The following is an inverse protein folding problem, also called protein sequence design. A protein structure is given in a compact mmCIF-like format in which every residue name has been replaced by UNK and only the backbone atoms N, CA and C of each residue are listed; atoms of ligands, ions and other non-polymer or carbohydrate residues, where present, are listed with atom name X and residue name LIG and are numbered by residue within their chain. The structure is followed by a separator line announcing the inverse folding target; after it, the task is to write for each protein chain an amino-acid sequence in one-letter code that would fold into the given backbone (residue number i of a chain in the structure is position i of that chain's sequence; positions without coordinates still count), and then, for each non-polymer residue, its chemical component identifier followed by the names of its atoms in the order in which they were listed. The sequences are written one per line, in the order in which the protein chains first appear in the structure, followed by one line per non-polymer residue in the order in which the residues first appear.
data_IF_684487630073
#
_entry.id   IF_684487630073
#
_cell.length_a   1.000
_cell.length_b   1.000
_cell.length_c   1.000
_cell.angle_alpha   90.00
_cell.angle_beta   90.00
_cell.angle_gamma   90.00
#
_symmetry.space_group_name_H-M   'P 1'
#
loop_
_entity.id
_entity.type
_entity.pdbx_description
1 polymer ?
#
# COMPACT_ATOMS: atom_id res chain seq x y z
N UNK A 1 -15.10 -17.54 10.89
CA UNK A 1 -13.73 -17.44 11.79
C UNK A 1 -12.46 -17.47 11.20
N UNK A 2 -12.43 -18.86 11.69
CA UNK A 2 -11.05 -19.17 10.82
C UNK A 2 -10.98 -18.95 9.20
N UNK A 3 -11.66 -19.33 8.15
CA UNK A 3 -11.63 -18.84 6.75
C UNK A 3 -11.61 -17.08 6.60
N UNK A 4 -12.49 -16.79 7.51
CA UNK A 4 -12.28 -14.82 7.08
C UNK A 4 -10.66 -14.31 7.68
N UNK A 5 -10.17 -14.99 8.65
CA UNK A 5 -8.98 -14.67 9.17
C UNK A 5 -7.79 -14.75 8.01
N UNK A 6 -8.03 -16.20 7.14
CA UNK A 6 -7.18 -16.82 6.41
C UNK A 6 -7.69 -15.79 4.86
N UNK A 7 -8.17 -15.32 4.55
CA UNK A 7 -9.24 -14.19 3.65
C UNK A 7 -8.29 -12.76 3.43
N UNK A 8 -8.42 -12.50 4.89
CA UNK A 8 -8.08 -11.06 4.70
C UNK A 8 -6.39 -11.22 5.67
N UNK A 9 -5.90 -12.14 5.64
CA UNK A 9 -4.14 -12.46 5.90
C UNK A 9 -3.35 -12.46 4.40
N UNK A 10 -4.59 -13.26 3.44
CA UNK A 10 -4.09 -13.15 1.99
C UNK A 10 -4.18 -11.66 1.44
N UNK A 11 -4.92 -10.68 1.94
CA UNK A 11 -5.12 -9.82 1.21
C UNK A 11 -4.13 -8.03 1.00
N UNK A 12 -3.02 -8.86 1.57
CA UNK A 12 -1.68 -7.77 1.70
C UNK A 12 -0.70 -8.64 0.68
N UNK A 13 -0.55 -9.82 0.16
CA UNK A 13 -0.31 -10.33 -1.16
C UNK A 13 -1.08 -9.74 -2.37
N UNK A 14 -2.26 -9.83 -1.85
CA UNK A 14 -2.96 -9.33 -3.14
C UNK A 14 -2.93 -8.26 -3.86
N UNK A 15 -2.67 -6.81 -2.79
CA UNK A 15 -2.59 -5.72 -2.64
C UNK A 15 -1.55 -5.31 -3.48
N UNK A 16 -0.05 -6.44 -2.64
CA UNK A 16 1.22 -6.24 -3.94
C UNK A 16 1.25 -6.42 -5.08
N UNK A 17 0.35 -7.59 -5.31
CA UNK A 17 0.57 -7.99 -7.14
C UNK A 17 -0.19 -6.96 -7.96
N UNK A 18 -1.78 -6.09 -7.28
CA UNK A 18 -2.46 -5.21 -8.19
C UNK A 18 -1.21 -4.38 -8.13
N UNK A 19 -0.84 -3.68 -7.35
CA UNK A 19 -0.07 -2.46 -7.04
C UNK A 19 0.89 -2.89 -8.10
N UNK A 20 2.14 -3.96 -8.26
CA UNK A 20 2.61 -4.07 -8.85
C UNK A 20 2.78 -4.55 -10.19
N UNK A 21 2.11 -4.94 -10.43
CA UNK A 21 1.24 -5.36 -11.79
C UNK A 21 0.17 -4.09 -12.11
N UNK A 22 -0.07 -3.35 -11.46
CA UNK A 22 -0.54 -1.87 -12.40
C UNK A 22 0.93 -0.60 -12.40
N UNK A 23 1.88 -0.80 -11.77
CA UNK A 23 2.96 0.16 -12.13
C UNK A 23 3.86 -0.79 -13.20
N UNK A 24 4.40 -1.83 -13.56
CA UNK A 24 4.64 -2.77 -14.82
C UNK A 24 3.72 -2.14 -15.99
N UNK A 25 3.20 -3.07 -15.76
CA UNK A 25 1.56 -2.75 -17.18
C UNK A 25 1.83 -0.83 -17.49
N UNK A 26 1.72 -0.04 -16.70
CA UNK A 26 2.26 1.24 -16.64
C UNK A 26 3.71 1.45 -17.49
N UNK A 27 4.74 1.22 -16.74
CA UNK A 27 5.68 1.60 -17.48
C UNK A 27 6.17 1.11 -19.13
N UNK A 28 5.09 -0.38 -19.37
CA UNK A 28 5.30 -1.16 -20.49
C UNK A 28 4.22 -0.10 -21.44
N UNK A 29 3.90 0.45 -21.35
CA UNK A 29 2.54 1.61 -21.60
C UNK A 29 3.41 2.71 -22.15
N UNK A 30 5.10 3.16 -21.53
CA UNK A 30 5.61 4.55 -21.45
C UNK A 30 6.91 4.01 -21.58
N UNK A 31 7.15 4.15 -23.11
CA UNK A 31 8.98 3.63 -23.05
C UNK A 31 9.41 5.16 -23.28
N UNK A 32 9.27 5.58 -22.76
CA UNK A 32 9.71 7.28 -21.81
C UNK A 32 10.87 6.98 -20.88
N UNK A 33 9.75 5.96 -19.86
CA UNK A 33 9.57 6.33 -18.74
C UNK A 33 11.27 5.18 -18.11
N UNK A 34 12.24 5.72 -17.28
CA UNK A 34 13.22 5.21 -16.44
C UNK A 34 13.28 5.43 -15.24
N UNK A 35 13.26 4.20 -14.71
CA UNK A 35 13.72 4.30 -12.79
C UNK A 35 14.61 5.41 -12.81
N UNK A 36 15.70 5.45 -13.77
CA UNK A 36 17.09 6.32 -12.97
C UNK A 36 16.93 7.82 -13.01
N UNK A 37 15.76 7.76 -13.94
CA UNK A 37 15.23 9.35 -13.98
C UNK A 37 13.74 10.02 -13.68
N UNK A 38 13.09 9.25 -13.42
CA UNK A 38 11.74 9.49 -13.56
C UNK A 38 11.29 8.95 -12.02
N UNK A 39 10.29 9.52 -11.48
CA UNK A 39 9.45 9.20 -10.01
C UNK A 39 8.66 8.09 -10.87
N UNK A 40 8.21 6.70 -9.78
CA UNK A 40 6.60 6.49 -10.12
C UNK A 40 5.68 6.83 -10.36
N UNK A 41 5.34 7.85 -9.76
CA UNK A 41 3.92 8.77 -10.07
C UNK A 41 3.95 9.60 -11.01
N UNK A 42 5.80 9.66 -11.97
CA UNK A 42 5.10 9.98 -13.31
C UNK A 42 4.66 9.23 -14.15
N UNK A 43 4.50 8.32 -13.89
CA UNK A 43 3.34 7.43 -14.60
C UNK A 43 2.09 7.57 -14.88
N UNK A 44 1.52 8.39 -13.77
CA UNK A 44 0.35 8.44 -12.88
C UNK A 44 0.10 9.95 -12.91
N UNK A 45 1.00 11.07 -14.18
CA UNK A 45 1.11 12.33 -14.15
C UNK A 45 -0.34 13.00 -14.93
N UNK A 46 -0.87 14.02 -14.80
CA UNK A 46 -1.87 14.38 -15.79
C UNK A 46 -0.80 14.92 -17.09
N UNK A 47 -2.17 14.41 -18.16
CA UNK A 47 -1.35 14.43 -19.35
C UNK A 47 -0.74 13.19 -20.70
N UNK A 48 -0.39 12.36 -19.22
CA UNK A 48 -0.22 10.93 -19.77
C UNK A 48 -1.60 10.48 -20.06
N UNK A 49 -1.14 9.32 -21.49
CA UNK A 49 -2.98 9.35 -21.87
C UNK A 49 -3.38 7.68 -21.26
N UNK A 50 -2.01 7.16 -20.18
CA UNK A 50 -2.53 6.29 -20.25
C UNK A 50 -2.35 5.97 -18.40
N UNK A 51 -2.38 6.70 -18.13
CA UNK A 51 -1.95 7.77 -16.62
C UNK A 51 -3.47 6.75 -15.23
N UNK A 52 -4.09 6.54 -16.16
CA UNK A 52 -5.49 5.68 -14.92
C UNK A 52 -4.80 4.70 -15.12
N UNK A 53 -3.88 3.46 -15.55
CA UNK A 53 -3.74 2.47 -15.53
C UNK A 53 -2.41 2.41 -14.18
N UNK A 54 -2.13 3.57 -13.95
CA UNK A 54 -1.20 3.58 -12.57
C UNK A 54 -2.31 4.57 -11.48
N UNK A 55 -2.54 5.44 -11.60
CA UNK A 55 -3.75 5.80 -10.33
C UNK A 55 -4.39 4.62 -10.19
N UNK A 56 -5.57 4.63 -11.29
CA UNK A 56 -6.93 3.76 -10.33
C UNK A 56 -6.11 2.01 -10.20
N UNK A 57 -4.93 1.65 -10.42
CA UNK A 57 -4.26 0.41 -10.10
C UNK A 57 -3.77 0.68 -8.76
N UNK A 58 -3.09 1.91 -8.26
CA UNK A 58 -2.99 2.29 -6.85
C UNK A 58 -4.57 2.29 -6.12
N UNK A 59 -5.54 3.15 -6.64
CA UNK A 59 -6.85 3.03 -5.88
C UNK A 59 -7.48 1.36 -5.54
N UNK A 60 -7.17 1.10 -6.69
CA UNK A 60 -7.78 -0.63 -6.17
C UNK A 60 -6.91 -1.62 -5.25
N UNK A 61 -5.40 -1.42 -5.19
CA UNK A 61 -4.26 -2.35 -4.89
C UNK A 61 -4.60 -1.35 -3.41
N UNK A 62 -5.58 -0.56 -2.75
CA UNK A 62 -5.30 0.30 -1.70
C UNK A 62 -6.62 -0.61 -0.93
N UNK A 63 -7.51 -1.25 -1.77
CA UNK A 63 -8.54 -2.05 -1.24
C UNK A 63 -8.22 -2.89 -0.43
N UNK A 64 -7.56 -4.00 -0.92
CA UNK A 64 -7.43 -5.35 -0.13
C UNK A 64 -6.17 -4.75 0.92
N UNK A 65 -5.11 -3.69 0.61
CA UNK A 65 -3.82 -3.28 2.14
C UNK A 65 -5.17 -3.02 2.97
N UNK A 66 -5.81 -2.63 2.98
CA UNK A 66 -6.99 -1.55 4.13
C UNK A 66 -7.65 -3.00 4.71
N UNK A 67 -8.00 -4.14 3.85
CA UNK A 67 -8.54 -5.12 4.78
C UNK A 67 -7.38 -6.04 5.49
N UNK A 68 -5.68 -6.26 4.92
CA UNK A 68 -4.64 -6.52 5.40
C UNK A 68 -4.40 -5.97 6.92
N UNK A 69 -5.00 -4.33 6.50
CA UNK A 69 -4.18 -3.86 8.04
C UNK A 69 -5.52 -3.95 9.16
N UNK A 70 -6.93 -4.39 8.87
CA UNK A 70 -8.13 -4.63 9.46
C UNK A 70 -7.78 -6.56 9.65
N UNK A 71 -7.03 -7.34 9.52
CA UNK A 71 -6.49 -8.14 10.08
C UNK A 71 -5.63 -7.99 11.53
N UNK A 72 -4.93 -7.02 11.14
CA UNK A 72 -4.03 -6.86 12.64
C UNK A 72 -4.57 -6.42 13.77
N UNK A 73 -5.77 -5.72 13.24
CA UNK A 73 -6.30 -5.08 14.27
C UNK A 73 -7.38 -5.67 15.28
N UNK A 74 -8.03 -6.81 14.49
CA UNK A 74 -9.19 -7.85 14.40
C UNK A 74 -8.67 -8.66 15.22
N UNK A 75 -7.95 -9.79 14.36
CA UNK A 75 -7.23 -10.79 15.15
C UNK A 75 -5.67 -10.86 15.68
N UNK A 76 -5.17 -10.11 15.74
CA UNK A 76 -3.89 -9.74 16.83
C UNK A 76 -3.90 -9.35 17.97
N UNK A 77 -3.66 -10.27 19.11
CA UNK A 77 -3.84 -9.74 20.33
C UNK A 77 -2.91 -9.00 21.01
N UNK A 78 -1.69 -8.64 20.67
CA UNK A 78 -1.06 -7.79 21.14
C UNK A 78 -1.23 -6.24 20.62
N UNK A 79 -1.28 -5.50 21.57
CA UNK A 79 -1.52 -3.91 21.15
C UNK A 79 -0.62 -3.45 20.03
N UNK A 80 0.59 -3.41 20.05
CA UNK A 80 1.70 -3.66 18.99
C UNK A 80 1.30 -3.57 17.68
N UNK A 81 0.76 -5.22 17.52
CA UNK A 81 0.65 -5.61 15.72
C UNK A 81 -0.88 -4.61 15.48
N UNK A 82 -1.62 -4.39 16.57
CA UNK A 82 -3.17 -3.77 16.19
C UNK A 82 -2.86 -2.06 16.22
N UNK A 83 -1.55 -1.40 16.84
CA UNK A 83 -1.37 -0.33 16.29
C UNK A 83 -0.95 -0.07 14.71
N UNK A 84 0.37 -1.30 14.52
CA UNK A 84 0.39 -1.29 13.49
C UNK A 84 -0.59 -1.61 12.16
N UNK A 85 -1.40 -2.35 12.66
CA UNK A 85 -2.33 -2.36 11.41
C UNK A 85 -3.33 -1.16 11.55
N UNK A 86 -3.78 -0.17 12.58
CA UNK A 86 -4.36 0.87 11.80
C UNK A 86 -3.55 1.84 11.19
N UNK A 87 -2.25 2.32 11.39
CA UNK A 87 -0.65 2.22 10.95
C UNK A 87 -0.84 1.97 9.36
N UNK A 88 -1.08 0.54 8.82
CA UNK A 88 -1.61 -0.15 7.91
C UNK A 88 -2.96 0.27 7.19
N UNK A 89 -4.24 0.54 8.07
CA UNK A 89 -5.39 1.18 7.52
C UNK A 89 -5.27 2.30 7.33
N UNK A 90 -4.49 3.89 7.79
CA UNK A 90 -4.44 4.98 7.25
C UNK A 90 -3.16 4.33 5.95
N UNK A 91 -2.10 4.26 6.13
CA UNK A 91 -1.55 4.19 4.82
C UNK A 91 -2.28 3.53 3.23
N UNK A 92 -3.00 2.54 3.59
CA UNK A 92 -4.30 2.58 2.72
C UNK A 92 -5.11 3.34 2.05
N UNK A 93 -5.82 4.96 2.91
CA UNK A 93 -6.34 5.73 2.84
C UNK A 93 -5.68 6.32 1.91
N UNK A 94 -4.34 6.61 2.43
CA UNK A 94 -3.15 7.47 1.25
C UNK A 94 -2.78 7.07 0.44
N UNK A 95 -2.66 5.59 0.36
CA UNK A 95 -2.57 5.11 -1.30
C UNK A 95 -3.64 5.18 -2.03
N UNK A 96 -4.88 5.34 -1.76
CA UNK A 96 -6.26 5.25 -2.58
C UNK A 96 -5.98 6.96 -3.06
N UNK A 97 -5.63 7.72 -2.43
CA UNK A 97 -5.47 9.19 -2.00
C UNK A 97 -4.44 9.89 -2.93
N UNK A 98 -3.20 8.89 -3.38
CA UNK A 98 -2.03 8.91 -4.23
C UNK A 98 -2.60 8.52 -5.52
N UNK A 99 -3.84 7.75 -5.72
CA UNK A 99 -4.37 7.43 -7.11
C UNK A 99 -5.27 8.80 -7.50
N UNK A 100 -6.14 9.07 -6.61
CA UNK A 100 -6.89 10.12 -6.73
C UNK A 100 -6.63 11.43 -6.57
N UNK A 101 -5.64 11.91 -6.52
CA UNK A 101 -4.60 13.04 -6.73
C UNK A 101 -3.47 12.65 -7.74
N UNK A 102 -3.50 12.60 -9.24
CA UNK A 102 -2.37 12.49 -9.67
C UNK A 102 -1.46 13.26 -9.58
N UNK A 103 0.07 12.40 -10.01
CA UNK A 103 1.20 13.74 -10.03
C UNK A 103 0.30 14.63 -10.94
N UNK A 104 0.63 16.32 -10.22
CA UNK A 104 0.29 17.69 -10.93
C UNK A 104 -0.67 18.21 -10.63
N UNK A 105 -1.67 17.56 -9.59
CA UNK A 105 -2.93 18.14 -8.90
C UNK A 105 -2.55 17.91 -7.24
N UNK A 106 -2.83 18.97 -6.56
CA UNK A 106 -2.09 19.03 -5.08
C UNK A 106 -3.43 18.35 -5.05
N UNK A 107 -3.16 17.34 -3.57
CA UNK A 107 -2.07 17.77 -2.88
C UNK A 107 -1.08 16.35 -2.71
N UNK A 108 -0.94 15.58 -4.32
CA UNK A 108 -0.30 14.80 -4.73
C UNK A 108 0.82 14.29 -3.75
N UNK A 109 1.85 15.28 -3.80
CA UNK A 109 3.18 15.12 -3.29
C UNK A 109 3.23 14.84 -1.58
N UNK A 110 1.66 15.60 -0.55
CA UNK A 110 1.86 15.04 0.70
C UNK A 110 0.95 13.82 0.88
N UNK A 111 0.11 13.66 -0.24
CA UNK A 111 -0.35 12.45 -0.04
C UNK A 111 0.48 11.08 -0.18
N UNK A 112 1.36 11.47 -1.28
CA UNK A 112 2.23 10.41 -1.71
C UNK A 112 3.55 9.72 -0.81
N UNK A 113 3.79 11.34 -0.01
CA UNK A 113 4.81 10.93 1.27
C UNK A 113 4.04 10.43 2.46
N UNK A 114 3.19 10.78 2.70
CA UNK A 114 2.92 10.00 4.30
C UNK A 114 2.33 8.75 4.02
N UNK A 115 1.42 8.25 2.78
CA UNK A 115 1.51 6.90 2.22
C UNK A 115 2.92 6.64 2.29
N UNK A 116 3.99 6.45 1.82
CA UNK A 116 4.94 5.94 1.74
C UNK A 116 5.91 5.92 3.63
N UNK A 117 5.56 6.92 3.92
CA UNK A 117 5.99 7.15 5.37
C UNK A 117 5.37 5.94 6.39
N UNK A 118 3.95 6.33 6.00
CA UNK A 118 2.98 5.53 6.89
C UNK A 118 3.54 3.99 6.70
N UNK A 119 3.62 3.63 5.64
CA UNK A 119 3.52 2.54 5.23
C UNK A 119 5.24 1.90 5.91
N UNK A 120 6.54 2.56 5.82
CA UNK A 120 7.41 1.97 6.60
C UNK A 120 7.34 1.80 7.53
N UNK A 121 6.72 2.89 8.84
CA UNK A 121 6.41 2.72 10.44
C UNK A 121 5.74 1.90 10.41
N UNK A 122 4.45 1.46 9.44
CA UNK A 122 3.33 0.48 10.12
C UNK A 122 4.02 -0.97 9.91
N UNK A 123 5.21 -1.46 8.63
CA UNK A 123 5.92 -2.40 8.45
C UNK A 123 6.89 -2.57 9.23
N UNK A 124 7.14 -1.85 9.67
CA UNK A 124 8.49 -2.01 11.05
C UNK A 124 8.03 -2.11 12.27
N UNK A 125 6.76 -1.75 12.95
CA UNK A 125 5.83 -2.24 13.89
C UNK A 125 5.66 -3.19 13.86
N UNK A 126 5.07 -4.05 12.68
CA UNK A 126 4.06 -4.92 12.62
C UNK A 126 5.27 -5.86 12.51
N UNK A 127 6.38 -6.16 12.16
CA UNK A 127 7.53 -6.71 12.30
C UNK A 127 8.19 -7.18 13.44
N UNK A 128 8.35 -5.95 13.81
CA UNK A 128 8.94 -5.64 15.30
C UNK A 128 8.12 -6.45 16.21
N UNK A 129 6.38 -6.51 16.02
CA UNK A 129 5.52 -6.73 16.69
C UNK A 129 5.47 -8.80 16.82
N UNK A 130 5.67 -9.11 15.26
CA UNK A 130 5.58 -10.47 15.01
C UNK A 130 7.36 -11.14 15.55
N UNK A 131 8.53 -10.44 15.24
CA UNK A 131 9.52 -11.08 16.11
C UNK A 131 10.07 -11.39 17.54
N UNK A 132 9.22 -10.37 17.89
CA UNK A 132 8.85 -10.75 19.83
C UNK A 132 8.12 -11.39 20.16
N UNK A 133 7.29 -11.80 19.74
CA UNK A 133 6.12 -12.69 19.59
C UNK A 133 6.64 -14.38 19.54
N UNK A 134 7.67 -14.25 18.64
CA UNK A 134 8.43 -15.62 18.61
C UNK A 134 9.60 -15.83 19.79
N UNK A 135 9.77 -14.81 20.46
CA UNK A 135 10.29 -15.20 21.70
C UNK A 135 10.06 -15.53 22.96
N UNK A 136 8.80 -15.65 22.84
CA UNK A 136 8.09 -15.65 24.65
C UNK A 136 7.20 -17.34 24.71
N UNK A 137 8.14 -18.55 23.89
CA UNK A 137 8.03 -19.57 24.01
C UNK A 137 8.85 -20.52 24.36
N UNK A 138 10.41 -20.17 25.35
CA UNK A 138 10.93 -20.59 25.90
C UNK A 138 10.99 -20.64 26.76
#
# INVERSE_FOLDING_TARGET
MKHDYTLMSLMGLVAVAIGWASILISITLNPWFSLCKNTLSDLGALGIPSNYVFNVGLMIASIPAFLYGLFFIKYMSRALSKSGGALLCLSAIFLFLTGFFPEGVEPHFAVSTAFFTLTLIAAFIVSLSVLTSSRGHG
#
